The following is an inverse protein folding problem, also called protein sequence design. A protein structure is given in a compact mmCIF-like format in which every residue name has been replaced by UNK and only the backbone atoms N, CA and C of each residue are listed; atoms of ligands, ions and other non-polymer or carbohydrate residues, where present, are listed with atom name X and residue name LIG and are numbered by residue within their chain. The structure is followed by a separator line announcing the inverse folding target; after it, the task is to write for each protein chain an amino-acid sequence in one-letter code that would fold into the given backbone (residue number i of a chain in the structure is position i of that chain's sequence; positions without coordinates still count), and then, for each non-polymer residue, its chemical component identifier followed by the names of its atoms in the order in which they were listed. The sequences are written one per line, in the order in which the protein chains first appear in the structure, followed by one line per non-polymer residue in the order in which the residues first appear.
data_IF_925680832577
#
_entry.id   IF_925680832577
#
_cell.length_a   1.000
_cell.length_b   1.000
_cell.length_c   1.000
_cell.angle_alpha   90.00
_cell.angle_beta   90.00
_cell.angle_gamma   90.00
#
_symmetry.space_group_name_H-M   'P 1'
#
loop_
_entity.id
_entity.type
_entity.pdbx_description
1 polymer ?
#
# COMPACT_ATOMS: atom_id res chain seq x y z
N UNK A 1 -43.12 9.94 19.05
CA UNK A 1 -43.36 10.60 17.62
C UNK A 1 -43.15 9.57 17.03
N UNK A 2 -43.61 9.10 15.96
CA UNK A 2 -42.77 8.19 14.60
C UNK A 2 -43.51 8.86 13.47
N UNK A 3 -42.45 9.46 12.98
CA UNK A 3 -42.40 10.09 11.48
C UNK A 3 -42.73 8.92 10.86
N UNK A 4 -44.23 9.23 10.25
CA UNK A 4 -44.50 8.71 9.25
C UNK A 4 -43.73 9.18 8.13
N UNK A 5 -42.51 8.05 7.76
CA UNK A 5 -42.01 9.00 6.21
C UNK A 5 -43.22 8.82 5.45
N UNK A 6 -43.11 10.03 4.52
CA UNK A 6 -43.94 10.05 3.49
C UNK A 6 -43.24 9.63 1.80
N UNK A 7 -44.42 9.11 1.10
CA UNK A 7 -43.59 8.38 -0.15
C UNK A 7 -42.88 9.56 -0.91
N UNK A 8 -43.18 10.69 -0.63
CA UNK A 8 -42.40 12.53 -1.33
C UNK A 8 -41.72 12.03 -0.56
N UNK A 9 -40.79 11.69 0.59
CA UNK A 9 -39.29 11.53 1.45
C UNK A 9 -38.78 10.61 1.08
N UNK A 10 -39.10 9.07 1.13
CA UNK A 10 -38.69 8.44 -0.23
C UNK A 10 -38.07 8.61 -1.85
N UNK A 11 -38.68 9.29 -2.57
CA UNK A 11 -38.87 10.45 -3.82
C UNK A 11 -37.47 10.69 -3.92
N UNK A 12 -37.41 11.85 -2.39
CA UNK A 12 -36.23 12.89 -2.28
C UNK A 12 -34.94 12.00 -2.22
N UNK A 13 -35.30 11.24 -1.16
CA UNK A 13 -33.83 10.16 -0.99
C UNK A 13 -33.02 9.71 -1.98
N UNK A 14 -34.06 8.51 -2.80
CA UNK A 14 -33.90 7.51 -4.16
C UNK A 14 -33.56 8.85 -5.16
N UNK A 15 -34.03 9.98 -5.22
CA UNK A 15 -33.10 11.10 -6.14
C UNK A 15 -31.58 11.83 -6.00
N UNK A 16 -31.49 11.29 -5.10
CA UNK A 16 -30.33 12.16 -3.67
C UNK A 16 -29.22 10.83 -3.95
N UNK A 17 -29.83 9.48 -3.45
CA UNK A 17 -29.04 8.53 -3.98
C UNK A 17 -28.30 8.51 -5.19
N UNK A 18 -29.61 8.10 -6.21
CA UNK A 18 -28.94 8.29 -8.02
C UNK A 18 -28.40 9.79 -7.91
N UNK A 19 -28.20 10.50 -7.84
CA UNK A 19 -27.13 11.44 -7.98
C UNK A 19 -25.54 11.31 -7.55
N UNK A 20 -25.92 10.66 -6.58
CA UNK A 20 -24.28 10.38 -5.70
C UNK A 20 -24.11 9.19 -6.10
N UNK A 21 -25.10 8.08 -6.48
CA UNK A 21 -23.87 7.43 -7.44
C UNK A 21 -23.58 7.65 -8.70
N UNK A 22 -24.32 7.99 -9.15
CA UNK A 22 -24.04 8.98 -10.65
C UNK A 22 -22.11 9.64 -10.54
N UNK A 23 -22.46 10.65 -9.65
CA UNK A 23 -21.22 11.28 -9.11
C UNK A 23 -20.12 10.15 -8.92
N UNK A 24 -19.94 9.18 -7.87
CA UNK A 24 -19.45 8.40 -7.85
C UNK A 24 -18.78 7.42 -8.29
N UNK A 25 -19.24 6.87 -9.88
CA UNK A 25 -19.09 6.43 -10.98
C UNK A 25 -18.22 6.97 -12.02
N UNK A 26 -18.52 8.85 -11.77
CA UNK A 26 -17.54 9.56 -12.54
C UNK A 26 -16.15 9.90 -12.22
N UNK A 27 -16.07 9.95 -10.60
CA UNK A 27 -15.00 10.65 -9.70
C UNK A 27 -14.20 8.58 -9.94
N UNK A 28 -14.75 7.39 -9.31
CA UNK A 28 -14.39 6.28 -9.65
C UNK A 28 -13.54 6.31 -11.16
N UNK A 29 -13.97 6.54 -11.93
CA UNK A 29 -13.70 6.61 -13.76
C UNK A 29 -11.64 7.25 -13.45
N UNK A 30 -12.44 8.55 -13.12
CA UNK A 30 -11.55 9.88 -12.80
C UNK A 30 -10.32 9.46 -11.70
N UNK A 31 -10.62 8.83 -10.76
CA UNK A 31 -9.28 7.95 -9.76
C UNK A 31 -8.68 6.75 -10.73
N UNK A 32 -9.31 6.35 -11.48
CA UNK A 32 -8.75 5.08 -11.97
C UNK A 32 -7.74 5.54 -13.15
N UNK A 33 -8.02 6.46 -13.95
CA UNK A 33 -7.21 7.17 -14.79
C UNK A 33 -6.02 7.63 -14.32
N UNK A 34 -6.13 8.68 -13.23
CA UNK A 34 -5.33 9.25 -12.08
C UNK A 34 -4.27 8.18 -11.58
N UNK A 35 -4.30 7.16 -11.14
CA UNK A 35 -4.35 5.84 -10.97
C UNK A 35 -3.01 5.49 -11.73
N UNK A 36 -3.45 5.21 -13.34
CA UNK A 36 -2.84 4.74 -14.85
C UNK A 36 -1.77 5.85 -14.70
N UNK A 37 -2.21 7.05 -14.88
CA UNK A 37 -1.20 8.25 -14.96
C UNK A 37 -0.55 8.17 -14.23
N UNK A 38 -0.64 8.20 -12.42
CA UNK A 38 0.37 8.15 -11.39
C UNK A 38 1.87 7.10 -12.17
N UNK A 39 0.78 5.84 -12.53
CA UNK A 39 1.78 4.86 -12.85
C UNK A 39 2.91 5.04 -13.74
N UNK A 40 2.53 5.17 -14.50
CA UNK A 40 3.71 6.13 -15.82
C UNK A 40 4.84 7.04 -15.71
N UNK A 41 4.23 7.91 -14.41
CA UNK A 41 5.32 8.51 -14.03
C UNK A 41 6.23 7.79 -12.86
N UNK A 42 5.14 6.86 -12.39
CA UNK A 42 6.01 6.05 -11.06
C UNK A 42 7.71 5.49 -12.34
N UNK A 43 7.09 4.86 -13.32
CA UNK A 43 7.55 4.24 -13.82
C UNK A 43 8.98 5.04 -14.77
N UNK A 44 8.46 6.21 -15.52
CA UNK A 44 9.75 7.05 -15.57
C UNK A 44 10.46 7.17 -14.60
N UNK A 45 10.08 7.66 -13.13
CA UNK A 45 10.89 8.30 -11.77
C UNK A 45 11.78 7.01 -12.33
N UNK A 46 11.27 6.11 -11.72
CA UNK A 46 12.25 4.51 -12.10
C UNK A 46 13.36 4.31 -12.61
N UNK A 47 13.24 4.67 -13.76
CA UNK A 47 14.04 4.70 -15.14
C UNK A 47 15.38 5.70 -14.93
N UNK A 48 14.77 6.77 -14.54
CA UNK A 48 15.87 7.82 -14.14
C UNK A 48 16.44 7.34 -12.32
N UNK A 49 15.98 6.87 -11.68
CA UNK A 49 16.58 6.33 -10.48
C UNK A 49 17.32 5.25 -10.50
N UNK A 50 17.24 4.32 -11.82
CA UNK A 50 18.47 3.34 -11.88
C UNK A 50 19.77 3.76 -12.30
N UNK A 51 19.64 4.81 -13.00
CA UNK A 51 21.06 5.80 -13.17
C UNK A 51 22.32 5.83 -12.37
N UNK A 52 23.45 5.24 -12.39
CA UNK A 52 24.06 5.66 -11.11
C UNK A 52 24.41 6.56 -10.36
N UNK A 53 24.49 7.56 -11.25
CA UNK A 53 24.40 8.96 -10.40
C UNK A 53 23.12 9.44 -9.37
N UNK A 54 22.05 8.43 -9.45
CA UNK A 54 21.11 8.80 -8.16
C UNK A 54 20.85 8.02 -7.34
N UNK A 55 22.43 6.61 -7.65
CA UNK A 55 21.90 5.62 -6.44
C UNK A 55 21.76 5.43 -5.26
N UNK A 56 22.47 6.94 -4.37
CA UNK A 56 22.43 7.29 -3.18
C UNK A 56 20.51 8.56 -2.76
N UNK A 57 20.15 8.18 -3.99
CA UNK A 57 18.82 8.78 -2.97
C UNK A 57 17.61 7.92 -2.82
N UNK A 58 17.44 8.01 -1.80
CA UNK A 58 16.04 7.46 -1.34
C UNK A 58 14.91 8.43 -0.55
N UNK A 59 14.98 9.78 -0.92
CA UNK A 59 13.90 10.72 -0.36
C UNK A 59 14.48 12.05 -1.50
N UNK A 60 13.33 12.78 -1.97
CA UNK A 60 12.69 13.42 -2.98
C UNK A 60 12.40 14.58 -2.13
N UNK A 61 12.98 15.78 -1.96
CA UNK A 61 11.52 16.77 -1.42
C UNK A 61 10.93 17.49 -2.25
N UNK A 62 9.91 18.00 -1.91
CA UNK A 62 9.10 18.97 -2.36
C UNK A 62 8.44 20.05 -1.73
N UNK A 63 9.34 21.53 -3.15
CA UNK A 63 9.58 22.62 -2.79
C UNK A 63 8.25 23.20 -2.01
N UNK A 64 7.01 23.07 -2.88
CA UNK A 64 5.82 23.93 -2.71
C UNK A 64 5.13 23.26 -1.89
N UNK A 65 5.40 22.07 -0.73
CA UNK A 65 4.12 22.02 0.16
C UNK A 65 4.92 20.99 1.21
N UNK A 66 6.59 21.17 1.43
CA UNK A 66 7.44 20.79 2.73
C UNK A 66 7.08 19.40 2.65
N UNK A 67 6.08 18.45 1.50
CA UNK A 67 6.39 17.25 1.89
C UNK A 67 7.28 16.63 1.45
N UNK A 68 7.81 15.28 1.13
CA UNK A 68 8.58 14.54 0.50
C UNK A 68 8.05 13.07 -0.41
N UNK A 69 8.98 12.81 -0.94
CA UNK A 69 8.50 11.25 -1.53
C UNK A 69 9.87 10.39 -1.25
N UNK A 70 9.32 9.71 -0.38
CA UNK A 70 10.43 8.42 0.05
C UNK A 70 10.29 7.15 -1.30
N UNK A 71 11.64 7.22 -1.41
CA UNK A 71 11.77 6.03 -2.79
C UNK A 71 12.31 4.74 -1.70
N UNK A 72 11.92 3.96 -2.37
CA UNK A 72 12.50 2.47 -1.52
C UNK A 72 12.55 1.80 -2.91
N UNK A 73 13.89 0.69 -3.00
CA UNK A 73 14.73 0.83 -4.13
C UNK A 73 14.45 -1.03 -4.05
N UNK A 74 14.72 -1.82 -5.54
CA UNK A 74 14.30 -3.26 -5.54
C UNK A 74 15.47 -3.76 -4.59
N UNK A 75 14.87 -4.69 -4.03
CA UNK A 75 15.72 -5.41 -2.86
C UNK A 75 15.74 -5.23 -2.01
N UNK A 76 15.54 -4.16 -1.31
CA UNK A 76 15.73 -2.91 -0.16
C UNK A 76 14.55 -3.14 0.73
N UNK A 77 13.33 -3.47 0.33
CA UNK A 77 12.53 -3.16 0.93
C UNK A 77 10.98 -4.80 0.63
N UNK A 78 10.19 -5.03 1.52
CA UNK A 78 9.43 -6.18 1.48
C UNK A 78 8.00 -5.42 0.86
N UNK A 79 7.59 -6.07 0.25
CA UNK A 79 5.81 -5.74 -0.19
C UNK A 79 5.12 -6.02 1.14
N UNK A 80 4.04 -5.17 1.27
CA UNK A 80 2.87 -5.72 2.81
C UNK A 80 2.54 -7.11 1.74
N UNK A 81 1.99 -7.90 2.83
CA UNK A 81 1.42 -8.96 2.36
C UNK A 81 0.27 -9.58 3.07
N UNK A 82 -0.79 -10.21 1.96
CA UNK A 82 -2.18 -11.08 3.06
C UNK A 82 -1.83 -12.27 2.19
N UNK A 83 -2.54 -13.06 3.14
CA UNK A 83 -2.66 -14.43 3.02
C UNK A 83 -3.95 -14.82 2.54
N UNK A 84 -4.62 -15.02 1.50
CA UNK A 84 -6.10 -15.94 1.36
C UNK A 84 -6.18 -17.32 2.52
N UNK A 85 -7.67 -17.24 2.93
CA UNK A 85 -8.06 -18.75 3.28
C UNK A 85 -7.21 -19.78 2.53
N UNK A 86 -7.66 -19.85 1.58
CA UNK A 86 -7.16 -20.87 0.65
C UNK A 86 -6.00 -21.09 0.27
N UNK A 87 -4.78 -20.23 0.41
CA UNK A 87 -3.10 -20.47 0.08
C UNK A 87 -3.00 -20.73 2.00
N UNK A 88 -3.51 -20.22 2.56
CA UNK A 88 -3.37 -20.81 4.41
C UNK A 88 -3.70 -21.75 4.42
N UNK A 89 -4.52 -22.82 3.87
CA UNK A 89 -5.16 -24.13 4.05
C UNK A 89 -4.42 -24.90 3.69
N UNK A 90 -3.31 -24.59 2.11
CA UNK A 90 -2.69 -25.07 1.12
C UNK A 90 -1.30 -25.20 2.24
N UNK A 91 -0.64 -23.98 2.68
CA UNK A 91 0.68 -24.14 3.50
C UNK A 91 0.14 -24.81 4.64
N UNK A 92 -0.80 -24.85 5.40
CA UNK A 92 -0.95 -25.72 6.72
C UNK A 92 -0.91 -27.50 6.10
N UNK A 93 -1.67 -27.70 4.99
CA UNK A 93 -1.29 -29.14 4.29
C UNK A 93 -0.23 -29.07 4.15
N UNK A 94 0.79 -28.78 3.36
CA UNK A 94 2.21 -28.78 2.80
C UNK A 94 3.25 -28.54 4.29
N UNK A 95 3.07 -28.25 5.60
CA UNK A 95 3.58 -28.22 7.16
C UNK A 95 3.77 -29.92 7.13
N UNK A 96 4.69 -30.54 7.51
CA UNK A 96 4.87 -32.00 7.87
C UNK A 96 5.73 -32.08 9.58
N UNK A 97 6.18 -30.67 10.01
CA UNK A 97 6.92 -30.24 10.98
C UNK A 97 5.81 -30.28 12.80
N UNK A 98 5.93 -29.99 13.57
CA UNK A 98 5.38 -30.15 14.77
C UNK A 98 4.68 -28.46 14.92
N UNK A 99 3.80 -28.05 15.31
CA UNK A 99 2.71 -26.98 14.88
C UNK A 99 3.57 -25.83 15.71
N UNK A 100 4.13 -25.88 16.73
CA UNK A 100 4.75 -24.90 17.10
C UNK A 100 5.51 -24.20 15.81
N UNK A 101 6.24 -25.13 15.37
CA UNK A 101 7.11 -24.34 14.22
C UNK A 101 6.56 -23.77 12.68
N UNK A 102 4.96 -23.76 12.69
CA UNK A 102 4.23 -23.62 11.54
C UNK A 102 3.96 -22.21 11.47
N UNK A 103 3.50 -21.49 12.51
CA UNK A 103 3.24 -19.77 12.15
C UNK A 103 5.21 -19.28 11.23
N UNK A 104 6.16 -19.86 12.01
CA UNK A 104 7.58 -19.41 12.18
C UNK A 104 7.58 -19.97 10.52
N UNK A 105 7.58 -21.00 9.78
CA UNK A 105 7.79 -21.89 8.79
C UNK A 105 6.55 -20.75 7.20
N UNK A 106 5.32 -20.49 8.05
CA UNK A 106 4.72 -20.05 6.53
C UNK A 106 4.84 -18.25 6.47
N UNK A 107 5.20 -17.69 7.95
CA UNK A 107 6.08 -16.37 7.66
C UNK A 107 7.80 -16.50 6.74
N UNK A 108 8.52 -17.16 7.13
CA UNK A 108 9.60 -17.20 6.62
C UNK A 108 9.68 -17.48 4.60
N UNK A 109 8.63 -18.84 4.63
CA UNK A 109 8.23 -18.86 3.13
C UNK A 109 7.55 -17.69 2.43
N UNK A 110 6.61 -16.82 3.20
CA UNK A 110 6.08 -15.38 2.81
C UNK A 110 7.23 -14.71 1.93
N UNK A 111 7.65 -14.24 3.53
CA UNK A 111 8.90 -13.23 3.49
C UNK A 111 9.75 -13.08 2.43
N UNK A 112 10.55 -14.41 1.80
CA UNK A 112 11.53 -14.22 0.62
C UNK A 112 10.26 -14.41 -0.99
N UNK A 113 9.51 -14.32 -0.81
CA UNK A 113 8.60 -14.00 -1.80
C UNK A 113 8.25 -12.60 -1.94
N UNK A 114 8.26 -11.96 -0.77
CA UNK A 114 7.99 -10.27 -0.54
C UNK A 114 9.33 -9.59 -0.92
N UNK A 115 10.16 -9.59 -0.90
CA UNK A 115 11.60 -9.11 -1.72
C UNK A 115 10.85 -8.22 -2.66
N UNK A 116 10.91 -7.07 -2.75
CA UNK A 116 9.90 -6.29 -4.04
C UNK A 116 11.00 -6.17 -5.13
N UNK A 117 11.05 -6.11 -6.19
CA UNK A 117 11.65 -6.07 -7.65
C UNK A 117 11.57 -4.82 -7.94
N UNK A 118 10.94 -4.33 -7.61
CA UNK A 118 10.46 -2.86 -8.39
C UNK A 118 10.92 -1.97 -7.26
N UNK A 119 10.58 -0.50 -7.71
CA UNK A 119 10.74 0.91 -7.12
C UNK A 119 9.27 1.15 -6.79
N UNK A 120 9.50 1.67 -5.43
CA UNK A 120 8.16 2.32 -4.63
C UNK A 120 8.31 3.53 -4.34
N UNK A 121 7.32 4.37 -4.69
CA UNK A 121 7.26 5.54 -4.26
C UNK A 121 5.70 6.15 -3.13
N UNK A 122 6.20 6.70 -2.04
CA UNK A 122 5.62 7.15 -1.83
C UNK A 122 5.59 8.56 -0.68
N UNK A 123 4.56 9.68 -1.03
CA UNK A 123 4.66 10.73 -0.51
C UNK A 123 3.98 10.59 0.58
N UNK A 124 4.64 11.71 1.40
CA UNK A 124 4.96 11.97 2.91
C UNK A 124 4.88 13.21 2.97
N UNK A 125 3.69 13.77 3.59
CA UNK A 125 3.23 15.65 3.63
C UNK A 125 3.37 15.62 5.40
N UNK A 126 4.07 16.20 5.27
CA UNK A 126 4.06 17.07 7.06
C UNK A 126 3.25 17.24 7.57
N UNK A 127 2.08 16.61 8.09
CA UNK A 127 1.16 17.10 9.05
C UNK A 127 1.72 16.41 9.72
N UNK A 128 1.68 17.45 11.40
CA UNK A 128 2.73 17.58 12.98
C UNK A 128 1.80 15.95 13.04
N UNK A 129 2.07 15.32 13.70
CA UNK A 129 2.07 14.28 14.33
C UNK A 129 1.21 13.36 13.63
N UNK A 130 0.99 12.08 13.09
CA UNK A 130 0.89 11.05 13.23
C UNK A 130 1.35 9.54 13.24
N UNK A 131 1.12 8.71 14.54
CA UNK A 131 2.32 8.36 14.56
C UNK A 131 2.25 6.62 13.93
N UNK A 132 3.78 7.11 13.78
CA UNK A 132 4.89 5.83 13.65
C UNK A 132 4.54 4.27 13.73
N UNK A 133 4.27 3.69 12.62
CA UNK A 133 4.82 1.95 12.63
C UNK A 133 5.65 1.55 11.36
N UNK A 134 6.64 2.52 11.57
CA UNK A 134 7.82 1.69 10.59
C UNK A 134 9.22 1.46 11.22
N UNK A 135 8.96 1.77 12.38
CA UNK A 135 10.11 1.34 13.09
C UNK A 135 10.26 -0.44 13.68
N UNK A 136 10.57 -1.32 12.23
CA UNK A 136 10.51 -2.61 13.08
C UNK A 136 11.55 -3.43 12.40
N UNK A 137 12.57 -3.02 11.24
CA UNK A 137 13.48 -3.33 10.00
C UNK A 137 14.98 -3.36 10.39
N UNK A 138 15.30 -2.53 11.28
CA UNK A 138 16.79 -2.50 11.46
C UNK A 138 17.19 -2.64 12.95
N UNK A 139 16.95 -4.29 13.07
CA UNK A 139 17.65 -4.71 14.40
C UNK A 139 18.44 -6.32 13.59
N UNK A 140 19.37 -6.29 13.34
CA UNK A 140 19.88 -7.49 12.55
C UNK A 140 21.60 -6.96 11.72
N UNK A 141 22.40 -6.25 12.36
CA UNK A 141 23.34 -6.65 12.15
C UNK A 141 24.65 -5.68 12.93
N UNK A 142 24.88 -6.34 13.74
CA UNK A 142 26.59 -6.23 14.40
C UNK A 142 26.37 -6.75 15.86
N UNK A 143 27.15 -7.81 15.89
CA UNK A 143 28.32 -7.61 16.85
C UNK A 143 28.92 -9.22 16.64
N UNK A 144 30.04 -9.51 15.90
CA UNK A 144 30.89 -10.20 16.06
C UNK A 144 32.02 -9.38 17.37
N UNK A 145 32.18 -10.57 18.18
CA UNK A 145 33.52 -10.31 18.85
C UNK A 145 33.75 -11.98 19.27
#
# INVERSE_FOLDING_TARGET
MTTTLDQRDLVKCVRKFRTLDDELKVANTRIHKLREDKKFVESEMSDILKRTAFQGINKLEIQDDGSFIKVQRPETWNKPWSLSQKELKDLIASYSGPLDGLFKWIVDRKKTEMVAKEFAFRRIVNMDDNHNDDTRSEMGANRHA
#
